data_IF_172260455881
#
_entry.id   IF_172260455881
#
_cell.length_a   1.000
_cell.length_b   1.000
_cell.length_c   1.000
_cell.angle_alpha   90.00
_cell.angle_beta   90.00
_cell.angle_gamma   90.00
#
_symmetry.space_group_name_H-M   'P 1'
#
loop_
_entity.id
_entity.type
_entity.pdbx_description
1 polymer ?
#
# COMPACT_ATOMS: atom_id res chain seq x y z
N UNK A 1 12.25 45.17 -26.37
CA UNK A 1 10.97 45.76 -26.55
C UNK A 1 10.04 45.42 -25.26
N UNK A 2 9.18 46.29 -25.15
CA UNK A 2 8.10 45.32 -24.26
C UNK A 2 6.73 45.79 -24.72
N UNK A 3 5.63 45.21 -24.32
CA UNK A 3 4.17 45.46 -24.82
C UNK A 3 3.64 44.88 -25.94
N UNK A 4 2.27 44.55 -26.10
CA UNK A 4 0.92 44.64 -25.39
C UNK A 4 0.40 43.52 -26.09
N UNK A 5 -0.55 42.87 -25.35
CA UNK A 5 -1.66 42.00 -25.91
C UNK A 5 -3.20 42.19 -26.78
N UNK A 6 -3.26 42.03 -27.62
CA UNK A 6 -5.00 41.57 -27.58
C UNK A 6 -6.24 40.31 -27.63
N UNK A 7 -6.94 40.60 -26.92
CA UNK A 7 -7.61 39.07 -26.67
C UNK A 7 -8.96 39.68 -27.10
N UNK A 8 -9.80 38.09 -27.88
CA UNK A 8 -11.49 38.77 -28.02
C UNK A 8 -11.41 37.04 -28.97
N UNK A 9 -12.11 36.05 -28.33
CA UNK A 9 -13.15 35.86 -28.10
C UNK A 9 -14.30 35.03 -29.31
N UNK A 10 -14.38 33.84 -29.25
CA UNK A 10 -15.76 33.47 -30.18
C UNK A 10 -15.35 31.87 -29.94
N UNK A 11 -16.27 31.36 -28.74
CA UNK A 11 -16.90 30.34 -28.72
C UNK A 11 -17.24 28.93 -29.36
N UNK A 12 -17.18 27.59 -28.58
CA UNK A 12 -17.81 26.57 -29.00
C UNK A 12 -17.11 25.33 -29.13
N UNK A 13 -16.87 24.81 -27.48
CA UNK A 13 -17.72 23.32 -27.50
C UNK A 13 -17.50 23.12 -25.25
N UNK A 14 -17.79 23.57 -24.96
CA UNK A 14 -18.47 22.84 -23.58
C UNK A 14 -18.50 21.82 -23.51
N UNK A 15 -17.14 20.59 -23.79
CA UNK A 15 -17.88 19.48 -22.71
C UNK A 15 -17.21 18.77 -21.37
N UNK A 16 -17.50 19.45 -20.65
CA UNK A 16 -17.37 19.17 -19.40
C UNK A 16 -17.59 17.61 -18.93
N UNK A 17 -16.14 16.76 -18.64
CA UNK A 17 -16.24 15.29 -18.33
C UNK A 17 -14.95 14.87 -18.59
N UNK A 18 -13.84 15.00 -17.28
CA UNK A 18 -14.19 14.61 -16.14
C UNK A 18 -13.29 15.31 -14.99
N UNK A 19 -13.65 15.80 -13.96
CA UNK A 19 -12.74 16.00 -13.05
C UNK A 19 -12.86 14.41 -12.75
N UNK A 20 -12.24 13.23 -12.74
CA UNK A 20 -11.87 12.05 -12.59
C UNK A 20 -11.57 12.68 -11.23
N UNK A 21 -12.04 12.55 -10.43
CA UNK A 21 -11.45 12.93 -9.00
C UNK A 21 -10.90 11.59 -8.82
N UNK A 22 -9.21 12.25 -7.98
CA UNK A 22 -8.57 11.45 -7.78
C UNK A 22 -9.21 11.71 -6.28
N UNK A 23 -9.64 9.95 -6.36
CA UNK A 23 -10.29 9.72 -4.77
C UNK A 23 -8.96 9.20 -4.51
N UNK A 24 -7.94 9.96 -3.76
CA UNK A 24 -7.00 9.68 -3.38
C UNK A 24 -6.91 8.41 -1.90
N UNK A 25 -6.61 7.18 -2.65
CA UNK A 25 -7.09 6.15 -2.23
C UNK A 25 -6.43 6.21 -0.80
N UNK A 26 -7.99 6.73 0.57
CA UNK A 26 -7.68 6.62 1.76
C UNK A 26 -7.22 5.06 1.73
N UNK A 27 -5.44 5.12 1.99
CA UNK A 27 -4.83 4.63 2.65
C UNK A 27 -4.95 4.27 4.04
N UNK A 28 -5.54 3.09 4.39
CA UNK A 28 -5.59 2.45 5.55
C UNK A 28 -4.89 3.20 6.83
N UNK A 29 -5.37 3.62 7.94
CA UNK A 29 -4.84 4.35 8.56
C UNK A 29 -3.27 3.29 9.25
N UNK A 30 -2.26 3.41 9.66
CA UNK A 30 -1.20 3.31 10.43
C UNK A 30 -1.57 2.41 11.43
N UNK A 31 -1.74 0.74 11.79
CA UNK A 31 -1.89 0.35 12.44
C UNK A 31 -1.24 1.25 14.07
N UNK A 32 -2.04 1.51 15.13
CA UNK A 32 -1.08 1.68 16.07
C UNK A 32 -0.75 0.37 16.97
N UNK A 33 0.15 -0.14 16.95
CA UNK A 33 0.72 -1.32 17.33
C UNK A 33 0.96 -0.94 19.07
N UNK A 34 1.17 0.05 19.75
CA UNK A 34 1.35 0.14 21.13
C UNK A 34 0.01 -0.60 21.39
N UNK A 35 -1.19 0.13 21.14
CA UNK A 35 -2.58 0.61 21.56
C UNK A 35 -3.15 -0.97 20.94
N UNK A 36 -2.77 -1.82 19.81
CA UNK A 36 -3.22 -3.02 19.58
C UNK A 36 -2.71 -4.21 20.38
N UNK A 37 -1.09 -4.40 20.93
CA UNK A 37 -0.54 -5.00 21.20
C UNK A 37 -0.26 -4.65 23.34
N UNK A 38 -0.97 -3.93 23.57
CA UNK A 38 -0.79 -3.60 24.67
C UNK A 38 0.76 -3.79 25.34
N UNK A 39 1.70 -2.74 24.59
CA UNK A 39 2.90 -2.68 24.66
C UNK A 39 3.42 -1.67 25.86
N UNK A 40 4.52 -2.47 26.63
CA UNK A 40 5.09 -1.57 27.84
C UNK A 40 5.98 -0.65 27.13
N UNK A 41 6.38 0.56 27.66
CA UNK A 41 7.83 1.26 26.90
C UNK A 41 8.67 0.85 26.47
N UNK A 42 9.55 0.42 27.43
CA UNK A 42 10.97 -0.57 26.61
C UNK A 42 10.57 -1.31 25.61
N UNK A 43 8.97 -2.39 25.52
CA UNK A 43 9.05 -3.11 24.19
C UNK A 43 9.02 -2.19 23.32
N UNK A 44 7.79 -1.36 23.14
CA UNK A 44 7.61 -0.19 22.35
C UNK A 44 8.75 0.22 21.46
N UNK A 45 9.64 1.28 22.07
CA UNK A 45 11.29 1.08 21.66
C UNK A 45 11.46 -0.03 21.28
N UNK A 46 12.04 -1.33 21.53
CA UNK A 46 12.09 -2.19 20.53
C UNK A 46 11.73 -2.61 19.50
N UNK A 47 10.25 -2.74 19.91
CA UNK A 47 9.00 -2.94 18.40
C UNK A 47 8.82 -1.89 17.32
N UNK A 48 9.42 -0.67 17.76
CA UNK A 48 9.58 0.30 16.54
C UNK A 48 10.59 0.78 15.95
N UNK A 49 12.14 -0.08 16.59
CA UNK A 49 13.40 -0.10 15.68
C UNK A 49 13.45 -1.22 14.69
N UNK A 50 12.43 -2.61 15.46
CA UNK A 50 12.50 -3.92 14.46
C UNK A 50 11.59 -3.24 13.01
N UNK A 51 10.60 -2.38 13.49
CA UNK A 51 9.71 -2.07 11.95
C UNK A 51 9.95 -1.24 11.63
N UNK A 52 10.76 0.21 12.14
CA UNK A 52 11.69 0.58 11.60
C UNK A 52 12.63 0.13 10.07
N UNK A 53 13.51 -0.41 10.87
CA UNK A 53 14.53 -1.10 10.07
C UNK A 53 13.83 -2.35 9.05
N UNK A 54 12.94 -2.85 9.51
CA UNK A 54 11.88 -4.18 8.56
C UNK A 54 11.58 -2.92 7.40
N UNK A 55 10.79 -1.77 7.58
CA UNK A 55 10.43 -1.31 6.68
C UNK A 55 11.27 -0.46 5.45
N UNK A 56 12.68 -0.26 6.14
CA UNK A 56 13.59 0.48 5.24
C UNK A 56 14.53 -0.65 4.55
N UNK A 57 14.64 -1.91 5.08
CA UNK A 57 14.74 -2.96 3.85
C UNK A 57 13.64 -3.21 3.19
N UNK A 58 12.48 -3.38 3.04
CA UNK A 58 12.23 -3.11 2.36
C UNK A 58 11.63 -2.45 1.35
N UNK A 59 11.73 -1.17 1.61
CA UNK A 59 11.97 0.06 0.54
C UNK A 59 13.09 -0.49 -0.19
N UNK A 60 14.23 -0.66 0.33
CA UNK A 60 16.05 -0.72 -0.44
C UNK A 60 15.85 -2.17 -1.37
N UNK A 61 14.83 -3.06 -1.24
CA UNK A 61 14.46 -4.64 -1.67
C UNK A 61 13.78 -3.94 -2.95
N UNK A 62 12.88 -2.77 -2.59
CA UNK A 62 12.29 -2.33 -3.93
C UNK A 62 12.57 -1.76 -4.86
N UNK A 63 13.62 -1.19 -4.34
CA UNK A 63 14.44 0.16 -5.37
C UNK A 63 15.53 -0.59 -6.03
N UNK A 64 16.03 -2.42 -5.25
CA UNK A 64 17.19 -2.61 -5.95
C UNK A 64 15.95 -3.73 -7.01
N UNK A 65 15.31 -3.89 -6.94
CA UNK A 65 14.18 -4.59 -8.08
C UNK A 65 14.14 -4.51 -9.63
N UNK A 66 15.22 -5.77 -10.18
CA UNK A 66 15.95 -6.20 -11.50
C UNK A 66 15.61 -6.92 -12.14
N UNK A 67 14.22 -7.01 -11.78
CA UNK A 67 12.73 -7.81 -12.94
C UNK A 67 12.71 -9.01 -12.43
N UNK A 68 13.52 -10.09 -11.49
CA UNK A 68 13.55 -11.27 -11.05
C UNK A 68 12.36 -11.20 -9.97
N UNK A 69 10.98 -11.39 -10.33
CA UNK A 69 9.45 -11.65 -9.63
C UNK A 69 10.36 -12.60 -8.77
N UNK A 70 10.62 -13.94 -8.87
CA UNK A 70 10.99 -14.56 -7.97
C UNK A 70 12.00 -14.66 -6.36
N UNK A 71 13.34 -13.95 -6.84
CA UNK A 71 13.76 -14.34 -6.18
C UNK A 71 13.60 -12.67 -5.04
N UNK A 72 12.77 -11.52 -6.09
CA UNK A 72 12.05 -10.48 -4.83
C UNK A 72 11.14 -11.16 -3.61
N UNK A 73 10.42 -12.16 -4.46
CA UNK A 73 9.18 -12.89 -3.59
C UNK A 73 10.11 -13.78 -2.48
N UNK A 74 11.30 -14.48 -2.31
CA UNK A 74 11.96 -15.19 -1.68
C UNK A 74 12.39 -14.46 -0.20
N UNK A 75 13.15 -12.85 -0.87
CA UNK A 75 13.51 -11.94 -0.34
C UNK A 75 12.87 -11.31 0.91
N UNK A 76 11.72 -10.93 -0.52
CA UNK A 76 10.60 -10.55 0.63
C UNK A 76 10.03 -11.43 1.91
N UNK A 77 9.87 -12.87 2.00
CA UNK A 77 9.89 -13.53 2.74
C UNK A 77 10.85 -13.89 3.82
N UNK A 78 12.15 -13.66 3.77
CA UNK A 78 13.05 -13.77 4.53
C UNK A 78 13.19 -12.76 5.45
N UNK A 79 12.88 -11.39 5.18
CA UNK A 79 12.71 -10.42 5.62
C UNK A 79 11.68 -10.16 6.61
N UNK A 80 10.49 -10.81 6.63
CA UNK A 80 9.16 -11.13 7.20
C UNK A 80 8.93 -12.08 7.95
N UNK A 81 10.71 -13.57 7.64
CA UNK A 81 10.49 -14.51 8.77
C UNK A 81 11.78 -13.58 9.94
N UNK A 82 12.41 -12.73 9.71
CA UNK A 82 13.57 -12.62 10.06
C UNK A 82 12.95 -11.42 11.49
N UNK A 83 12.13 -10.61 10.95
CA UNK A 83 11.14 -9.39 11.27
C UNK A 83 10.34 -10.52 12.35
N UNK A 84 10.06 -11.70 12.49
CA UNK A 84 9.10 -12.04 13.08
C UNK A 84 9.51 -12.63 14.71
N UNK A 85 10.97 -13.44 14.01
CA UNK A 85 11.47 -13.65 15.28
C UNK A 85 12.35 -13.05 16.09
N UNK A 86 12.60 -11.10 15.53
CA UNK A 86 12.96 -10.24 16.47
C UNK A 86 12.13 -9.73 16.91
N UNK A 87 10.16 -9.76 16.63
CA UNK A 87 9.29 -9.57 17.43
C UNK A 87 9.32 -10.60 18.47
N UNK A 88 9.44 -11.71 17.68
CA UNK A 88 8.94 -12.95 19.43
C UNK A 88 9.58 -12.78 20.12
N UNK A 89 11.01 -12.26 20.15
CA UNK A 89 11.89 -12.02 21.04
C UNK A 89 11.65 -10.86 22.08
N UNK A 90 10.81 -9.83 21.62
CA UNK A 90 10.50 -8.55 22.16
C UNK A 90 8.88 -8.71 22.98
N UNK A 91 7.69 -9.63 22.27
CA UNK A 91 6.74 -9.65 22.79
C UNK A 91 6.40 -10.88 23.26
N UNK A 92 5.30 -11.04 24.42
CA UNK A 92 5.32 -12.16 25.17
C UNK A 92 4.23 -12.75 24.34
N UNK A 93 3.91 -14.01 24.54
CA UNK A 93 3.26 -15.25 23.56
C UNK A 93 1.95 -14.24 23.73
N UNK A 94 1.10 -14.11 24.31
CA UNK A 94 -0.20 -13.52 23.91
C UNK A 94 -0.10 -11.90 23.17
N UNK A 95 0.60 -11.30 23.12
CA UNK A 95 1.08 -10.39 22.10
C UNK A 95 1.61 -10.35 21.02
N UNK A 96 2.50 -11.60 20.85
CA UNK A 96 2.71 -12.12 19.44
C UNK A 96 1.43 -13.17 19.00
N UNK A 97 0.59 -13.73 19.22
CA UNK A 97 -0.50 -14.62 19.09
C UNK A 97 -1.44 -12.78 18.10
N UNK A 98 -1.55 -11.99 19.39
CA UNK A 98 -2.61 -10.89 18.70
C UNK A 98 -1.64 -10.02 17.11
N UNK A 99 -0.34 -9.67 17.46
CA UNK A 99 0.69 -9.09 16.00
C UNK A 99 0.74 -10.47 14.76
N UNK A 100 1.04 -11.45 15.07
CA UNK A 100 0.26 -12.71 14.15
C UNK A 100 -0.97 -12.61 13.21
N UNK A 101 -2.12 -12.53 14.30
CA UNK A 101 -3.82 -12.37 13.96
C UNK A 101 -4.18 -10.95 12.99
N UNK A 102 -3.10 -10.15 13.34
CA UNK A 102 -3.64 -9.01 13.05
C UNK A 102 -2.69 -8.61 11.68
N UNK A 103 -1.49 -9.28 11.43
CA UNK A 103 -0.90 -9.04 9.96
C UNK A 103 -1.81 -10.15 9.06
N UNK A 104 -2.35 -11.28 9.19
CA UNK A 104 -3.19 -12.35 8.86
C UNK A 104 -3.99 -11.56 7.87
N UNK A 105 -4.53 -10.88 8.75
CA UNK A 105 -6.05 -9.95 8.99
C UNK A 105 -5.55 -9.22 7.62
N UNK A 106 -4.81 -8.37 7.84
CA UNK A 106 -4.61 -7.20 6.98
C UNK A 106 -3.87 -7.71 5.45
N UNK A 107 -3.38 -8.96 5.55
CA UNK A 107 -2.69 -9.50 4.37
C UNK A 107 -4.35 -10.11 3.52
N UNK A 108 -5.09 -10.57 4.07
CA UNK A 108 -6.40 -11.03 3.72
C UNK A 108 -7.23 -10.07 3.03
N UNK A 109 -6.89 -8.57 3.81
CA UNK A 109 -8.41 -7.50 3.41
C UNK A 109 -6.82 -7.12 1.85
N UNK A 110 -5.67 -6.90 2.47
CA UNK A 110 -5.21 -6.21 0.47
C UNK A 110 -5.53 -7.32 0.12
N UNK A 111 -6.05 -8.86 -0.02
CA UNK A 111 -5.97 -9.99 -1.05
C UNK A 111 -7.58 -9.64 -1.37
N UNK A 112 -8.27 -9.29 -0.82
CA UNK A 112 -9.82 -9.00 -1.12
C UNK A 112 -10.03 -8.22 -1.92
N UNK A 113 -9.50 -6.67 -1.37
CA UNK A 113 -9.65 -5.62 -2.21
C UNK A 113 -8.65 -5.67 -3.85
N UNK A 114 -7.42 -6.52 -3.79
CA UNK A 114 -6.92 -6.60 -5.39
C UNK A 114 -7.77 -7.72 -5.95
N UNK A 115 -8.60 -8.64 -5.50
CA UNK A 115 -9.60 -9.66 -5.93
C UNK A 115 -11.00 -8.85 -6.39
N UNK A 116 -11.59 -7.62 -5.40
CA UNK A 116 -12.35 -6.82 -5.91
C UNK A 116 -12.04 -5.91 -7.21
N UNK A 117 -11.00 -5.39 -7.55
CA UNK A 117 -10.66 -4.73 -8.54
C UNK A 117 -10.51 -5.47 -9.69
N UNK A 118 -9.98 -6.56 -9.67
CA UNK A 118 -10.27 -7.72 -11.02
C UNK A 118 -11.76 -8.02 -11.88
N UNK A 119 -12.67 -8.16 -10.48
CA UNK A 119 -13.74 -8.34 -10.89
C UNK A 119 -14.78 -7.40 -11.25
N UNK A 120 -14.30 -5.52 -11.08
CA UNK A 120 -14.53 -4.39 -11.59
C UNK A 120 -14.21 -4.07 -12.79
N UNK A 121 -13.03 -4.45 -13.14
CA UNK A 121 -12.16 -4.19 -14.61
C UNK A 121 -12.48 -5.17 -15.98
N UNK A 122 -12.95 -6.33 -15.85
CA UNK A 122 -13.62 -7.14 -16.90
C UNK A 122 -14.58 -6.83 -17.09
N UNK A 123 -15.12 -6.06 -16.73
CA UNK A 123 -16.80 -5.41 -17.30
C UNK A 123 -16.87 -4.34 -18.28
N UNK A 124 -15.73 -3.51 -18.62
CA UNK A 124 -15.91 -2.26 -19.01
C UNK A 124 -15.23 -2.26 -20.16
N UNK A 125 -14.19 -3.41 -20.52
CA UNK A 125 -13.47 -3.25 -21.86
C UNK A 125 -13.88 -4.48 -23.14
N UNK A 126 -14.90 -5.13 -22.64
CA UNK A 126 -15.42 -6.00 -23.48
C UNK A 126 -16.87 -6.14 -24.64
N UNK A 127 -17.47 -4.83 -24.44
CA UNK A 127 -18.67 -4.17 -25.07
C UNK A 127 -18.31 -3.03 -26.02
N UNK A 128 -17.49 -2.68 -26.37
CA UNK A 128 -17.39 -1.66 -27.52
C UNK A 128 -16.49 -2.02 -28.42
N UNK A 129 -17.07 -3.12 -29.34
CA UNK A 129 -16.14 -3.67 -30.20
C UNK A 129 -17.17 -4.48 -31.21
N UNK A 130 -18.74 -4.54 -31.12
CA UNK A 130 -19.55 -5.36 -31.88
C UNK A 130 -20.61 -4.56 -32.43
N UNK A 131 -20.99 -3.65 -33.10
CA UNK A 131 -22.10 -3.43 -34.16
C UNK A 131 -21.31 -3.14 -35.36
N UNK A 132 -21.88 -4.13 -36.31
CA UNK A 132 -22.15 -4.00 -37.78
C UNK A 132 -22.72 -3.01 -37.98
#
# INVERSE_FOLDING_TARGET
MKFKIFLIFVLGFSIENSFAQDKMRERPDPIDWTKKLDLTEDQFKQFMSVQESYREQIIALRENASGDRRGMMDAFQTLGDKRDKQVKSILNKKQYKKFTKELKAQQKERRKQMNGRQKGQGRRGSRQGRNN
#
